data_IF_462821987023
#
_entry.id   IF_462821987023
#
_cell.length_a   1.000
_cell.length_b   1.000
_cell.length_c   1.000
_cell.angle_alpha   90.00
_cell.angle_beta   90.00
_cell.angle_gamma   90.00
#
_symmetry.space_group_name_H-M   'P 1'
#
loop_
_entity.id
_entity.type
_entity.pdbx_description
1 polymer ?
#
# COMPACT_ATOMS: atom_id res chain seq x y z
N UNK A 1 15.72 -20.79 27.94
CA UNK A 1 15.79 -20.06 26.76
C UNK A 1 16.13 -21.14 25.54
N UNK A 2 15.52 -21.11 24.79
CA UNK A 2 15.80 -21.45 23.12
C UNK A 2 16.87 -20.56 22.56
N UNK A 3 17.36 -20.69 21.39
CA UNK A 3 18.01 -20.13 20.78
C UNK A 3 16.73 -19.17 19.94
N UNK A 4 15.73 -19.40 19.65
CA UNK A 4 14.64 -19.03 19.59
C UNK A 4 13.96 -17.70 20.11
N UNK A 5 13.74 -18.28 21.08
CA UNK A 5 13.15 -17.35 22.15
C UNK A 5 14.76 -15.57 22.08
N UNK A 6 15.77 -16.30 22.47
CA UNK A 6 16.63 -15.04 22.35
C UNK A 6 16.34 -13.66 21.06
N UNK A 7 16.39 -14.45 19.76
CA UNK A 7 16.53 -14.15 18.59
C UNK A 7 15.23 -13.25 18.44
N UNK A 8 13.72 -14.14 19.27
CA UNK A 8 12.70 -13.07 19.11
C UNK A 8 12.58 -12.17 20.56
N UNK A 9 13.36 -11.96 21.49
CA UNK A 9 13.58 -10.84 22.58
C UNK A 9 14.58 -9.85 21.73
N UNK A 10 15.11 -10.03 21.45
CA UNK A 10 16.13 -9.16 20.50
C UNK A 10 15.25 -8.21 19.29
N UNK A 11 14.44 -9.29 18.46
CA UNK A 11 13.16 -8.33 17.45
C UNK A 11 12.65 -7.67 18.30
N UNK A 12 12.58 -8.00 19.22
CA UNK A 12 11.45 -6.90 20.38
C UNK A 12 12.24 -5.28 21.02
N UNK A 13 13.37 -6.18 20.93
CA UNK A 13 14.48 -4.91 21.75
C UNK A 13 14.93 -3.80 20.17
N UNK A 14 15.05 -4.21 19.21
CA UNK A 14 14.78 -3.71 18.24
C UNK A 14 13.89 -2.79 17.96
N UNK A 15 12.54 -3.59 17.82
CA UNK A 15 11.56 -2.43 17.50
C UNK A 15 11.72 -1.54 18.83
N UNK A 16 12.01 -1.53 19.97
CA UNK A 16 11.62 -0.83 21.27
C UNK A 16 12.54 0.45 20.84
N UNK A 17 13.69 0.20 20.65
CA UNK A 17 14.79 1.03 20.42
C UNK A 17 14.21 2.00 19.05
N UNK A 18 13.89 1.56 18.35
CA UNK A 18 13.30 2.33 16.78
C UNK A 18 11.63 2.88 17.16
N UNK A 19 11.44 2.23 18.56
CA UNK A 19 9.89 3.08 19.15
C UNK A 19 10.59 4.99 19.70
N UNK A 20 12.19 4.48 20.54
CA UNK A 20 12.33 5.66 21.21
C UNK A 20 13.41 6.32 20.16
N UNK A 21 13.14 6.05 18.89
CA UNK A 21 14.29 7.53 18.04
C UNK A 21 13.08 8.91 18.35
N UNK A 22 14.10 9.75 18.02
CA UNK A 22 13.62 11.33 17.31
C UNK A 22 12.47 11.00 16.64
N UNK A 23 13.19 10.40 15.26
CA UNK A 23 12.16 10.34 13.67
C UNK A 23 11.99 8.85 13.24
N UNK A 24 11.39 8.88 12.87
CA UNK A 24 10.67 7.59 12.09
C UNK A 24 10.27 6.33 12.99
N UNK A 25 9.28 6.96 14.55
CA UNK A 25 8.93 5.83 15.98
C UNK A 25 8.35 4.94 15.54
N UNK A 26 7.80 4.46 14.03
CA UNK A 26 7.14 3.32 14.18
C UNK A 26 7.66 2.45 12.94
N UNK A 27 8.09 1.64 12.78
CA UNK A 27 8.80 1.10 11.84
C UNK A 27 7.50 0.29 10.74
N UNK A 28 7.61 0.14 9.99
CA UNK A 28 6.81 -0.19 8.74
C UNK A 28 7.30 -1.51 7.72
N UNK A 29 6.72 -2.89 7.67
CA UNK A 29 7.11 -3.94 7.23
C UNK A 29 8.14 -3.96 6.16
N UNK A 30 7.87 -2.97 4.83
CA UNK A 30 8.56 -2.19 3.91
C UNK A 30 9.75 -2.21 3.75
N UNK A 31 10.15 -1.55 4.97
CA UNK A 31 11.47 -0.76 5.27
C UNK A 31 12.38 -1.85 6.64
N UNK A 32 11.54 -2.24 7.21
CA UNK A 32 11.82 -2.93 8.29
C UNK A 32 12.39 -4.32 8.33
N UNK A 33 11.74 -5.25 7.60
CA UNK A 33 11.66 -6.44 7.47
C UNK A 33 12.93 -6.39 6.78
N UNK A 34 13.36 -5.38 5.71
CA UNK A 34 14.76 -6.06 5.05
C UNK A 34 16.10 -5.38 6.24
N UNK A 35 15.89 -4.79 6.96
CA UNK A 35 16.77 -4.14 7.87
C UNK A 35 17.08 -5.73 8.90
N UNK A 36 15.66 -6.28 9.15
CA UNK A 36 15.86 -7.28 10.24
C UNK A 36 16.10 -8.69 9.32
N UNK A 37 16.28 -8.63 8.28
CA UNK A 37 16.71 -10.29 6.81
C UNK A 37 18.36 -9.65 6.87
N UNK A 38 18.88 -8.31 7.44
CA UNK A 38 20.00 -8.36 6.81
C UNK A 38 21.12 -9.05 8.48
N UNK A 39 19.97 -8.08 9.65
CA UNK A 39 20.79 -7.97 10.58
C UNK A 39 21.03 -9.31 11.23
N UNK A 40 19.76 -9.93 10.89
CA UNK A 40 19.91 -11.68 11.22
C UNK A 40 20.02 -13.15 10.90
N UNK A 41 19.93 -12.55 9.51
CA UNK A 41 20.60 -13.35 8.30
C UNK A 41 19.35 -14.84 8.25
N UNK A 42 18.13 -14.14 8.11
CA UNK A 42 16.74 -15.29 8.00
C UNK A 42 16.17 -14.74 7.27
N UNK A 43 15.22 -15.57 6.67
CA UNK A 43 14.87 -15.74 5.54
C UNK A 43 13.48 -14.86 5.99
N UNK A 44 12.19 -14.25 4.97
CA UNK A 44 11.20 -13.04 5.75
C UNK A 44 9.99 -13.86 6.51
N UNK A 45 9.60 -15.19 5.75
CA UNK A 45 8.97 -15.87 6.52
C UNK A 45 9.29 -16.37 7.72
N UNK A 46 10.58 -16.77 7.87
CA UNK A 46 10.57 -16.86 9.68
C UNK A 46 10.26 -15.95 10.65
N UNK A 47 11.25 -14.77 10.17
CA UNK A 47 10.86 -13.03 10.81
C UNK A 47 9.17 -12.96 10.84
N UNK A 48 8.51 -13.67 10.01
CA UNK A 48 6.93 -12.95 9.91
C UNK A 48 6.51 -14.00 11.02
N UNK A 49 6.90 -15.47 11.24
CA UNK A 49 6.68 -16.13 12.47
C UNK A 49 7.07 -15.58 13.17
N UNK A 50 8.15 -14.73 13.78
CA UNK A 50 8.57 -14.25 15.21
C UNK A 50 7.91 -13.46 15.80
N UNK A 51 7.18 -12.31 14.47
CA UNK A 51 6.83 -11.06 14.77
C UNK A 51 5.43 -11.40 15.39
N UNK A 52 4.54 -12.73 14.84
CA UNK A 52 3.54 -13.24 15.18
C UNK A 52 3.64 -13.77 16.39
N UNK A 53 4.52 -14.68 16.68
CA UNK A 53 4.61 -15.11 17.76
C UNK A 53 5.33 -14.19 19.17
N UNK A 54 5.95 -13.07 18.56
CA UNK A 54 5.62 -11.76 19.71
C UNK A 54 4.68 -11.27 20.13
N UNK A 55 3.64 -10.75 19.19
CA UNK A 55 2.53 -10.31 18.90
C UNK A 55 1.16 -11.36 19.98
N UNK A 56 1.24 -13.05 19.70
CA UNK A 56 0.44 -13.50 20.46
C UNK A 56 0.74 -13.62 21.69
N UNK A 57 2.21 -13.41 22.33
CA UNK A 57 3.06 -13.26 23.67
C UNK A 57 2.60 -11.69 23.55
N UNK A 58 2.05 -10.95 23.22
CA UNK A 58 1.53 -9.63 23.93
C UNK A 58 2.55 -8.51 24.40
N UNK A 59 3.83 -8.90 23.74
CA UNK A 59 4.92 -8.20 23.71
C UNK A 59 4.88 -7.16 22.90
N UNK A 60 4.81 -6.94 21.86
CA UNK A 60 4.48 -6.06 20.64
C UNK A 60 3.20 -6.31 20.02
N UNK A 61 2.89 -4.76 19.67
CA UNK A 61 1.21 -4.54 18.59
C UNK A 61 1.63 -4.60 17.25
N UNK A 62 0.77 -5.38 16.34
CA UNK A 62 0.89 -5.07 14.98
C UNK A 62 -0.04 -4.48 14.52
N UNK A 63 0.30 -3.35 13.85
CA UNK A 63 -0.95 -2.36 13.18
C UNK A 63 -1.22 -2.89 11.67
N UNK A 64 -1.85 -2.95 10.78
CA UNK A 64 -2.43 -3.29 9.84
C UNK A 64 -2.66 -2.15 9.14
N UNK A 65 -2.01 -1.39 8.48
CA UNK A 65 -1.83 0.21 7.61
C UNK A 65 -1.97 0.23 6.90
N UNK A 66 -1.81 -0.30 5.74
CA UNK A 66 -2.36 -0.98 4.48
C UNK A 66 -2.71 -2.10 4.25
N UNK A 67 -3.99 -2.36 3.70
CA UNK A 67 -5.10 -3.89 3.71
C UNK A 67 -4.64 -4.12 2.01
N UNK A 68 -4.33 -5.33 2.13
CA UNK A 68 -4.23 -5.00 0.83
C UNK A 68 -5.35 -5.56 -0.27
N UNK A 69 -5.22 -5.20 -1.57
CA UNK A 69 -6.79 -4.66 -2.61
C UNK A 69 -6.77 -5.91 -3.40
N UNK A 70 -8.34 -6.68 -2.82
CA UNK A 70 -8.83 -7.63 -2.95
C UNK A 70 -9.10 -8.01 -4.80
N UNK A 71 -9.04 -6.28 -5.12
CA UNK A 71 -9.55 -6.66 -6.53
C UNK A 71 -8.37 -6.86 -7.43
N UNK A 72 -6.76 -7.10 -6.86
CA UNK A 72 -5.60 -7.47 -7.66
C UNK A 72 -4.85 -8.56 -7.24
N UNK A 73 -5.92 -9.20 -6.63
CA UNK A 73 -5.69 -10.84 -6.43
C UNK A 73 -5.02 -11.84 -7.31
N UNK A 74 -3.81 -10.86 -8.25
CA UNK A 74 -2.98 -11.71 -9.17
C UNK A 74 -1.15 -11.31 -8.99
N UNK A 75 -1.18 -9.96 -7.97
CA UNK A 75 0.32 -9.67 -7.13
C UNK A 75 -0.52 -9.71 -5.83
N UNK A 76 0.51 -10.91 -5.25
CA UNK A 76 0.36 -10.87 -3.49
C UNK A 76 0.84 -9.86 -3.01
N UNK A 77 0.28 -8.77 -3.05
CA UNK A 77 0.34 -7.72 -1.80
C UNK A 77 0.28 -8.26 -0.79
N UNK A 78 1.24 -8.12 0.49
CA UNK A 78 0.60 -8.54 1.48
C UNK A 78 0.59 -7.42 2.09
N UNK A 79 0.42 -5.75 1.64
CA UNK A 79 -0.02 -5.29 2.34
C UNK A 79 1.11 -4.29 3.32
N UNK A 80 0.94 -3.25 4.22
CA UNK A 80 2.05 -3.01 5.20
C UNK A 80 1.61 -3.07 6.43
N UNK A 81 2.45 -3.50 7.14
CA UNK A 81 2.17 -3.46 8.43
C UNK A 81 3.19 -2.45 9.39
N UNK A 82 2.86 -2.23 10.29
CA UNK A 82 3.30 -1.22 11.61
C UNK A 82 3.64 -2.20 13.01
N UNK A 83 4.96 -1.87 13.46
CA UNK A 83 5.22 -2.86 14.65
C UNK A 83 5.81 -1.41 15.68
N UNK A 84 4.67 -1.42 17.09
CA UNK A 84 4.52 -0.82 18.22
C UNK A 84 5.11 -1.70 19.93
N UNK A 85 6.06 -1.57 20.64
CA UNK A 85 6.62 -2.03 21.48
C UNK A 85 5.49 -2.01 22.58
N UNK A 86 5.03 -2.85 23.46
CA UNK A 86 3.83 -3.16 24.29
C UNK A 86 4.26 -2.17 25.77
N UNK A 87 4.44 -1.12 25.78
CA UNK A 87 4.70 -0.51 26.71
C UNK A 87 3.70 0.60 26.87
N UNK A 88 2.72 1.42 27.93
CA UNK A 88 2.50 2.30 27.95
C UNK A 88 2.73 3.97 27.93
N UNK A 89 4.25 3.55 28.48
CA UNK A 89 4.86 4.90 28.10
C UNK A 89 5.07 5.25 26.91
N UNK A 90 5.75 4.11 25.96
CA UNK A 90 6.09 4.35 24.93
C UNK A 90 5.32 4.47 23.93
N UNK A 91 3.47 3.89 24.46
CA UNK A 91 2.88 4.03 23.42
C UNK A 91 2.46 5.73 23.52
N UNK A 92 2.16 6.33 24.53
CA UNK A 92 1.96 7.65 24.77
C UNK A 92 2.53 8.30 23.87
N UNK A 93 4.15 8.23 24.39
CA UNK A 93 5.13 9.02 22.92
C UNK A 93 4.55 8.92 21.59
N UNK A 94 4.54 7.49 21.24
CA UNK A 94 4.17 7.20 19.97
C UNK A 94 2.62 7.80 19.63
N UNK A 95 1.74 7.73 20.35
CA UNK A 95 0.37 8.56 20.46
C UNK A 95 0.62 10.49 19.74
N UNK A 96 1.46 10.75 20.92
CA UNK A 96 1.67 12.18 20.56
C UNK A 96 2.62 12.48 19.40
N UNK A 97 3.91 11.65 18.80
CA UNK A 97 4.24 11.72 17.75
C UNK A 97 3.57 11.72 16.55
N UNK A 98 2.31 10.65 16.56
CA UNK A 98 1.39 10.07 15.42
C UNK A 98 0.46 11.02 15.15
N UNK A 99 -0.11 11.77 16.39
CA UNK A 99 -1.40 12.64 15.93
C UNK A 99 -0.53 13.91 15.62
N UNK A 100 0.62 14.57 16.00
CA UNK A 100 1.36 15.50 15.25
C UNK A 100 1.99 15.63 14.26
N UNK A 101 2.15 14.34 13.75
CA UNK A 101 2.01 14.24 12.22
C UNK A 101 0.71 14.38 11.23
N UNK A 102 -0.07 14.04 12.31
CA UNK A 102 -1.47 13.89 11.40
C UNK A 102 -1.96 15.12 11.17
N UNK A 103 -1.77 15.88 12.43
CA UNK A 103 -2.03 17.68 11.95
C UNK A 103 -1.24 17.80 10.59
N UNK A 104 0.17 17.68 10.81
CA UNK A 104 0.72 18.24 9.81
C UNK A 104 0.46 17.85 8.29
N UNK A 105 0.30 16.53 8.23
CA UNK A 105 -0.20 15.52 7.05
C UNK A 105 -1.89 16.25 6.53
N UNK A 106 -2.86 17.05 7.41
CA UNK A 106 -3.98 16.89 7.32
C UNK A 106 -3.83 18.05 6.88
N UNK A 107 -3.06 19.62 7.45
CA UNK A 107 -2.90 20.85 6.90
C UNK A 107 -2.08 21.05 5.64
N UNK A 108 -1.24 20.20 5.25
CA UNK A 108 -0.65 19.96 4.01
C UNK A 108 -1.56 19.79 2.67
N UNK A 109 -2.65 18.72 3.27
CA UNK A 109 -3.58 18.46 1.91
C UNK A 109 -4.73 18.94 2.35
N UNK A 110 -5.25 19.24 2.79
CA UNK A 110 -6.65 20.02 3.25
C UNK A 110 -6.51 21.97 3.21
N UNK A 111 -4.94 22.57 3.66
CA UNK A 111 -4.84 24.25 3.97
C UNK A 111 -6.10 24.18 5.04
N UNK A 112 -6.06 23.31 5.77
CA UNK A 112 -6.88 23.83 7.09
C UNK A 112 -6.74 22.70 8.93
N UNK A 113 -6.31 23.72 9.36
CA UNK A 113 -5.50 23.21 10.99
C UNK A 113 -6.94 22.78 11.49
N UNK A 114 -6.55 21.19 12.03
CA UNK A 114 -7.55 20.75 12.98
C UNK A 114 -7.38 20.08 14.38
N UNK A 115 -7.74 19.46 14.88
CA UNK A 115 -7.33 18.96 16.30
C UNK A 115 -7.52 17.20 15.61
N UNK A 116 -6.22 16.36 16.28
CA UNK A 116 -6.32 15.25 15.65
C UNK A 116 -7.69 14.37 15.98
N UNK A 117 -8.45 14.34 17.17
CA UNK A 117 -9.44 14.12 17.39
C UNK A 117 -10.80 14.41 16.30
N UNK A 118 -10.66 15.46 15.73
CA UNK A 118 -11.76 16.00 14.99
C UNK A 118 -11.31 15.02 13.64
N UNK A 119 -9.98 15.08 12.96
CA UNK A 119 -9.38 14.55 11.43
C UNK A 119 -9.96 13.09 11.61
N UNK A 120 -9.60 12.34 12.62
CA UNK A 120 -9.94 11.22 12.59
C UNK A 120 -11.53 10.50 12.90
N UNK A 121 -12.48 11.00 13.32
CA UNK A 121 -13.42 11.32 13.35
C UNK A 121 -14.07 11.16 11.98
N UNK A 122 -13.46 12.81 11.06
CA UNK A 122 -13.88 12.84 10.07
C UNK A 122 -13.33 11.93 8.82
N UNK A 123 -11.94 11.02 8.77
CA UNK A 123 -11.40 10.66 7.94
C UNK A 123 -11.48 9.46 8.28
N UNK A 124 -11.55 8.67 9.61
CA UNK A 124 -11.68 6.80 9.74
C UNK A 124 -13.18 6.29 8.65
N UNK A 125 -14.21 6.86 8.76
CA UNK A 125 -15.40 6.82 8.22
C UNK A 125 -15.04 6.12 6.92
N UNK A 126 -13.75 6.69 5.98
CA UNK A 126 -13.35 7.02 4.51
C UNK A 126 -12.04 6.34 4.40
N UNK A 127 -11.45 5.42 5.41
CA UNK A 127 -10.06 4.79 5.87
C UNK A 127 -10.28 3.84 4.85
N UNK A 128 -11.01 3.49 4.07
CA UNK A 128 -11.14 2.04 2.68
C UNK A 128 -10.46 3.39 1.29
N UNK A 129 -11.15 4.35 1.36
CA UNK A 129 -11.04 5.52 0.08
C UNK A 129 -9.82 5.85 -0.19
N UNK A 130 -9.16 6.33 1.91
CA UNK A 130 -7.51 6.76 1.79
C UNK A 130 -6.75 5.87 1.84
N UNK A 131 -7.19 4.44 2.16
CA UNK A 131 -6.23 3.36 1.97
C UNK A 131 -4.89 3.70 1.29
N UNK A 132 -3.83 3.17 1.88
CA UNK A 132 -2.25 3.74 0.88
C UNK A 132 -1.91 4.94 1.04
N UNK A 133 -2.82 5.82 1.10
CA UNK A 133 -2.55 7.15 1.38
C UNK A 133 -1.37 7.77 2.47
N UNK A 134 -0.53 8.77 2.32
CA UNK A 134 0.15 9.06 3.94
C UNK A 134 -0.47 9.53 4.48
N UNK A 135 -1.78 10.36 4.77
CA UNK A 135 -2.69 11.04 5.43
C UNK A 135 -3.64 9.61 5.91
N UNK A 136 -4.15 8.47 5.06
CA UNK A 136 -4.76 7.49 5.56
C UNK A 136 -3.99 6.44 6.52
N UNK A 137 -2.87 6.05 5.79
CA UNK A 137 -1.99 5.12 6.22
C UNK A 137 -1.49 5.87 7.86
N UNK A 138 -1.72 7.24 8.38
CA UNK A 138 -1.21 8.15 9.74
C UNK A 138 -2.64 8.40 10.38
N UNK A 139 -4.08 8.48 9.86
CA UNK A 139 -5.18 8.12 10.77
C UNK A 139 -5.31 6.53 11.66
N UNK A 140 -4.85 5.75 10.53
CA UNK A 140 -5.05 4.19 10.95
C UNK A 140 -4.17 4.13 12.18
N UNK A 141 -3.27 4.66 12.20
CA UNK A 141 -1.86 4.37 13.01
C UNK A 141 -2.35 5.06 14.46
N UNK A 142 -2.75 5.96 14.08
CA UNK A 142 -3.08 7.19 15.95
C UNK A 142 -4.57 6.09 16.21
N UNK A 143 -5.60 5.85 15.22
CA UNK A 143 -6.85 5.36 16.17
C UNK A 143 -5.88 3.41 16.46
N UNK A 144 -5.50 2.96 16.12
CA UNK A 144 -4.89 1.69 16.66
C UNK A 144 -3.96 1.60 18.01
N UNK A 145 -3.19 3.06 17.66
CA UNK A 145 -2.54 3.66 19.03
C UNK A 145 -3.46 3.62 20.37
N UNK A 146 -4.46 4.56 19.88
CA UNK A 146 -5.50 4.95 20.67
C UNK A 146 -5.99 3.22 21.34
N UNK A 147 -6.52 2.79 20.62
CA UNK A 147 -6.98 1.35 21.36
C UNK A 147 -5.94 0.56 21.90
N UNK A 148 -4.99 0.22 21.40
CA UNK A 148 -3.91 0.01 22.42
C UNK A 148 -3.52 0.61 24.02
N UNK A 149 -3.63 1.82 23.92
CA UNK A 149 -3.60 2.17 24.95
C UNK A 149 -5.28 1.85 25.82
N UNK A 150 -5.77 1.77 25.18
CA UNK A 150 -7.22 1.77 25.94
C UNK A 150 -7.19 -0.01 26.19
N UNK A 151 -6.76 -0.84 25.40
CA UNK A 151 -6.39 -2.53 25.79
C UNK A 151 -5.52 -2.45 27.04
N UNK A 152 -4.15 -1.81 26.79
CA UNK A 152 -3.19 -1.83 28.13
C UNK A 152 -3.74 -1.49 29.42
N UNK A 153 -4.60 -0.24 29.46
CA UNK A 153 -5.78 0.23 30.69
C UNK A 153 -6.35 -1.28 31.33
N UNK A 154 -7.73 -1.38 30.20
CA UNK A 154 -8.12 -2.38 30.98
C UNK A 154 -8.11 -3.41 31.51
N UNK A 155 -6.62 -3.80 30.76
CA UNK A 155 -5.84 -4.76 31.14
C UNK A 155 -4.44 -5.45 31.08
N UNK A 156 -4.38 -4.85 32.72
CA UNK A 156 -3.14 -4.42 32.67
C UNK A 156 -2.03 -5.64 33.13
N UNK A 157 -2.68 -6.87 33.84
CA UNK A 157 -1.71 -7.67 33.76
C UNK A 157 -1.89 -9.04 32.90
N UNK A 158 -2.19 -8.42 31.73
CA UNK A 158 -2.23 -9.55 30.57
C UNK A 158 -0.62 -8.82 29.57
N UNK A 159 -0.10 -8.05 29.81
CA UNK A 159 0.80 -7.44 29.23
C UNK A 159 2.23 -7.54 30.59
N UNK A 160 2.45 -7.53 31.39
CA UNK A 160 3.09 -8.38 32.34
C UNK A 160 3.95 -9.53 32.53
N UNK A 161 3.38 -10.10 31.59
CA UNK A 161 3.89 -11.92 31.41
C UNK A 161 4.22 -12.35 30.04
N UNK A 162 4.65 -11.45 29.09
CA UNK A 162 4.62 -11.57 28.04
C UNK A 162 6.36 -12.98 27.63
N UNK A 163 7.04 -12.79 28.53
CA UNK A 163 8.30 -13.42 28.43
C UNK A 163 7.78 -14.60 28.67
N UNK A 164 7.14 -15.04 29.49
CA UNK A 164 7.09 -16.42 30.31
C UNK A 164 5.07 -17.12 28.98
N UNK A 165 4.77 -16.28 28.34
CA UNK A 165 4.21 -17.13 27.74
C UNK A 165 4.78 -16.99 25.96
N UNK A 166 5.96 -15.99 25.62
CA UNK A 166 6.56 -16.49 25.15
C UNK A 166 7.31 -17.60 25.18
N UNK A 167 7.58 -18.13 25.90
CA UNK A 167 8.70 -19.02 26.17
C UNK A 167 7.62 -20.54 26.12
N UNK A 168 6.36 -20.58 26.87
CA UNK A 168 5.28 -21.60 26.24
C UNK A 168 4.40 -21.22 25.52
N UNK A 169 4.64 -20.61 24.47
CA UNK A 169 4.05 -20.74 22.83
C UNK A 169 5.33 -21.26 21.99
N UNK A 170 6.77 -21.13 22.41
CA UNK A 170 7.81 -21.51 21.95
C UNK A 170 8.01 -23.19 22.17
N UNK A 171 7.57 -23.56 23.25
CA UNK A 171 7.78 -24.69 24.04
C UNK A 171 6.67 -25.33 23.04
N UNK A 172 5.54 -25.10 23.35
CA UNK A 172 4.45 -25.77 22.11
C UNK A 172 4.42 -26.14 20.91
N UNK A 173 5.11 -24.66 20.05
CA UNK A 173 5.95 -25.21 18.49
C UNK A 173 7.18 -26.47 18.67
N UNK A 174 7.65 -26.26 19.85
CA UNK A 174 8.69 -27.04 19.38
C UNK A 174 8.37 -28.86 19.88
N UNK A 175 7.51 -29.01 20.89
CA UNK A 175 7.01 -30.65 21.09
C UNK A 175 6.18 -31.24 20.01
N UNK A 176 5.90 -30.91 18.92
CA UNK A 176 5.91 -31.89 17.30
C UNK A 176 6.99 -32.70 16.97
N UNK A 177 7.23 -33.81 17.31
CA UNK A 177 8.46 -34.29 16.62
C UNK A 177 8.31 -34.59 14.78
N UNK A 178 9.02 -34.05 13.84
CA UNK A 178 9.37 -33.60 12.61
C UNK A 178 9.54 -35.35 12.72
N UNK A 179 8.49 -35.83 11.54
CA UNK A 179 8.91 -36.54 10.04
C UNK A 179 7.66 -36.72 9.42
N UNK A 180 7.99 -36.81 8.35
CA UNK A 180 6.62 -37.42 7.13
C UNK A 180 5.81 -36.45 7.03
N UNK A 181 4.97 -35.60 5.71
CA UNK A 181 4.54 -35.71 4.80
C UNK A 181 3.01 -36.16 4.75
N UNK A 182 1.76 -35.73 5.02
CA UNK A 182 1.14 -36.08 3.87
C UNK A 182 -0.08 -34.42 3.89
N UNK A 183 -0.97 -34.80 2.50
CA UNK A 183 -1.62 -33.11 2.20
C UNK A 183 -2.61 -32.84 3.09
N UNK A 184 -2.86 -31.95 3.55
CA UNK A 184 -4.13 -31.44 3.45
C UNK A 184 -5.27 -30.97 1.92
N UNK A 185 -6.06 -32.14 1.53
CA UNK A 185 -7.16 -32.17 1.26
C UNK A 185 -7.39 -30.52 0.23
N UNK A 186 -7.06 -31.04 -0.94
CA UNK A 186 -7.39 -30.30 -2.16
C UNK A 186 -8.75 -30.65 -3.22
N UNK A 187 -9.82 -30.58 -2.30
CA UNK A 187 -11.20 -30.96 -3.26
C UNK A 187 -11.48 -29.23 -3.75
N UNK A 188 -11.12 -29.08 -5.14
CA UNK A 188 -11.75 -28.27 -6.16
C UNK A 188 -10.87 -29.13 -7.36
N UNK A 189 -11.42 -29.77 -8.25
CA UNK A 189 -11.13 -30.66 -9.32
C UNK A 189 -11.16 -29.36 -10.12
N UNK A 190 -10.14 -29.28 -11.56
CA UNK A 190 -10.34 -27.97 -12.67
C UNK A 190 -11.71 -29.07 -13.61
N UNK A 191 -12.13 -27.78 -14.01
CA UNK A 191 -13.17 -27.99 -15.60
C UNK A 191 -12.67 -27.69 -16.71
N UNK A 192 -11.98 -28.57 -17.51
CA UNK A 192 -10.98 -28.00 -18.79
C UNK A 192 -12.49 -27.56 -19.63
N UNK A 193 -11.78 -26.96 -20.51
CA UNK A 193 -12.39 -25.97 -22.15
C UNK A 193 -13.84 -25.80 -22.22
N UNK A 194 -13.72 -24.58 -22.12
CA UNK A 194 -14.25 -23.93 -23.05
C UNK A 194 -13.72 -23.22 -24.35
N UNK A 195 -14.01 -23.43 -25.40
CA UNK A 195 -13.43 -22.67 -26.57
C UNK A 195 -12.74 -20.93 -26.50
N UNK A 196 -11.59 -20.69 -27.20
CA UNK A 196 -11.91 -19.72 -27.99
C UNK A 196 -12.26 -19.21 -29.45
N UNK A 197 -13.64 -18.54 -29.64
CA UNK A 197 -13.77 -17.45 -30.49
C UNK A 197 -14.73 -17.27 -30.18
N UNK A 198 -15.10 -15.66 -31.34
CA UNK A 198 -16.35 -15.44 -31.32
C UNK A 198 -17.08 -14.47 -30.51
N UNK A 199 -16.92 -13.27 -29.81
CA UNK A 199 -17.42 -11.96 -29.52
C UNK A 199 -16.85 -10.69 -30.04
N UNK A 200 -16.28 -10.90 -31.23
CA UNK A 200 -16.68 -9.06 -31.55
C UNK A 200 -18.04 -8.67 -32.18
N UNK A 201 -18.54 -8.05 -31.71
CA UNK A 201 -19.50 -7.22 -31.99
C UNK A 201 -19.79 -6.42 -30.68
N UNK A 202 -19.30 -4.97 -30.76
CA UNK A 202 -20.07 -3.83 -29.97
C UNK A 202 -19.12 -3.86 -28.49
N UNK A 203 -18.14 -3.49 -28.16
CA UNK A 203 -17.08 -3.16 -27.40
C UNK A 203 -17.02 -1.28 -27.22
N UNK A 204 -18.90 -1.01 -26.85
CA UNK A 204 -18.32 0.07 -26.51
C UNK A 204 -17.72 0.21 -24.67
N UNK A 205 -16.72 1.03 -25.11
CA UNK A 205 -15.85 0.91 -23.93
C UNK A 205 -16.57 0.12 -22.56
N UNK A 206 -16.70 -0.87 -21.92
CA UNK A 206 -17.09 -0.93 -20.72
C UNK A 206 -16.15 -0.31 -19.66
N UNK A 207 -16.55 0.73 -19.18
CA UNK A 207 -15.93 1.63 -18.34
C UNK A 207 -16.87 1.65 -17.24
N UNK A 208 -16.10 1.00 -16.57
CA UNK A 208 -16.80 0.30 -14.97
C UNK A 208 -17.10 2.16 -14.22
N UNK A 209 -18.50 1.86 -14.36
CA UNK A 209 -19.01 3.64 -13.36
C UNK A 209 -18.55 3.43 -12.09
N UNK A 210 -17.88 2.35 -11.23
CA UNK A 210 -17.14 2.25 -10.05
C UNK A 210 -16.04 3.01 -9.78
N UNK A 211 -15.13 2.58 -11.09
CA UNK A 211 -13.93 3.31 -10.82
C UNK A 211 -13.81 4.66 -11.23
N UNK A 212 -12.85 5.04 -10.06
CA UNK A 212 -12.60 6.51 -10.18
C UNK A 212 -12.38 6.93 -11.50
N UNK A 213 -11.49 6.40 -12.65
CA UNK A 213 -11.71 6.86 -14.03
C UNK A 213 -13.18 7.14 -14.90
N UNK A 214 -14.22 6.28 -14.06
CA UNK A 214 -15.33 5.88 -14.69
C UNK A 214 -16.11 7.31 -14.03
N UNK A 215 -16.07 7.50 -13.12
CA UNK A 215 -16.64 8.12 -12.09
C UNK A 215 -16.17 9.95 -12.60
N UNK A 216 -14.97 10.45 -13.26
CA UNK A 216 -15.06 11.19 -13.92
C UNK A 216 -14.86 11.35 -15.38
N UNK A 217 -15.13 10.61 -15.94
CA UNK A 217 -15.54 10.19 -17.49
C UNK A 217 -17.31 10.60 -17.44
N UNK A 218 -17.72 10.14 -16.08
CA UNK A 218 -18.75 10.85 -16.10
C UNK A 218 -19.67 11.83 -16.37
N UNK A 219 -18.81 12.55 -15.65
CA UNK A 219 -18.94 14.28 -14.93
C UNK A 219 -18.26 15.69 -16.34
N UNK A 220 -17.29 14.80 -16.69
CA UNK A 220 -16.42 15.67 -17.57
C UNK A 220 -15.59 14.79 -18.61
N UNK A 221 -15.97 15.85 -19.75
CA UNK A 221 -14.98 15.00 -20.93
C UNK A 221 -13.85 14.37 -20.63
N UNK A 222 -13.43 13.44 -21.38
CA UNK A 222 -11.89 13.07 -21.82
C UNK A 222 -11.19 13.51 -21.73
N UNK A 223 -11.15 14.49 -22.85
CA UNK A 223 -10.31 15.63 -23.41
C UNK A 223 -9.93 16.36 -22.14
N UNK A 224 -10.71 16.81 -21.40
CA UNK A 224 -10.93 17.76 -20.33
C UNK A 224 -9.73 16.94 -19.56
N UNK A 225 -10.09 16.03 -18.94
CA UNK A 225 -9.09 15.18 -17.85
C UNK A 225 -8.10 15.13 -18.10
N UNK A 226 -8.15 14.64 -19.91
CA UNK A 226 -6.30 14.36 -20.07
C UNK A 226 -5.53 16.08 -20.46
N UNK A 227 -6.29 16.98 -20.66
CA UNK A 227 -5.22 17.85 -20.20
C UNK A 227 -5.17 18.65 -18.65
N UNK A 228 -6.06 18.13 -18.15
CA UNK A 228 -5.77 18.49 -16.31
C UNK A 228 -4.24 17.44 -15.65
N UNK A 229 -4.14 16.66 -16.54
CA UNK A 229 -3.28 15.49 -15.91
C UNK A 229 -2.06 15.35 -16.74
N UNK A 230 -2.30 16.32 -17.95
CA UNK A 230 -0.38 16.54 -18.86
C UNK A 230 -0.09 18.05 -18.28
N UNK A 231 -0.90 18.98 -17.55
CA UNK A 231 -0.82 20.21 -16.76
C UNK A 231 0.32 19.86 -16.05
N UNK A 232 -0.51 18.86 -15.17
CA UNK A 232 0.43 18.26 -13.57
C UNK A 232 1.47 17.66 -13.79
N UNK A 233 1.94 17.11 -15.06
CA UNK A 233 2.59 16.31 -15.36
C UNK A 233 2.47 14.82 -14.66
N UNK A 234 1.85 14.68 -14.68
CA UNK A 234 0.99 13.20 -14.40
C UNK A 234 1.16 12.42 -15.31
N UNK A 235 2.30 11.98 -15.93
CA UNK A 235 2.28 11.50 -17.33
C UNK A 235 2.17 9.61 -17.05
N UNK A 236 2.87 9.43 -15.83
CA UNK A 236 2.90 7.80 -15.33
C UNK A 236 0.75 7.48 -15.58
N UNK A 237 0.02 8.43 -15.12
CA UNK A 237 -1.44 8.00 -14.98
C UNK A 237 -1.90 8.22 -16.42
N UNK A 238 -1.41 8.63 -17.32
CA UNK A 238 -1.89 8.78 -18.85
C UNK A 238 -1.40 7.60 -19.05
N UNK A 239 -0.46 7.39 -19.15
CA UNK A 239 0.09 5.75 -19.68
C UNK A 239 -0.35 4.61 -19.21
N UNK A 240 -0.62 5.05 -17.91
CA UNK A 240 -1.78 3.28 -17.59
C UNK A 240 -2.81 3.57 -17.93
N UNK A 241 -3.86 4.25 -18.62
CA UNK A 241 -4.70 4.78 -18.79
C UNK A 241 -5.05 4.25 -20.53
N UNK A 242 -3.96 4.65 -21.16
CA UNK A 242 -3.91 3.95 -22.30
C UNK A 242 -3.26 2.50 -22.12
N UNK A 243 -2.64 1.92 -21.57
CA UNK A 243 -2.28 0.74 -21.44
C UNK A 243 -3.31 -0.10 -21.17
N UNK A 244 -4.66 0.52 -20.42
CA UNK A 244 -5.78 0.17 -20.21
C UNK A 244 -6.44 0.13 -20.82
N UNK A 245 -6.70 0.66 -22.17
CA UNK A 245 -7.76 0.61 -22.96
C UNK A 245 -9.03 1.50 -22.87
N UNK A 246 -8.28 2.22 -21.40
CA UNK A 246 -9.44 3.55 -20.92
C UNK A 246 -9.43 4.74 -22.15
N UNK A 247 -8.49 4.90 -22.74
CA UNK A 247 -8.06 5.94 -23.72
C UNK A 247 -7.58 4.94 -24.81
N UNK A 248 -8.32 5.33 -25.84
CA UNK A 248 -8.11 4.33 -27.41
C UNK A 248 -8.96 5.46 -28.64
N UNK A 249 -9.42 6.48 -28.16
CA UNK A 249 -9.99 7.20 -29.26
C UNK A 249 -8.90 7.77 -29.70
N UNK A 250 -9.03 7.65 -31.27
CA UNK A 250 -7.97 8.34 -32.16
C UNK A 250 -7.97 9.91 -31.57
N UNK A 251 -8.50 10.59 -31.67
CA UNK A 251 -8.86 12.23 -31.02
C UNK A 251 -7.90 12.47 -29.73
N UNK A 252 -8.09 11.24 -28.68
CA UNK A 252 -7.62 11.65 -26.98
C UNK A 252 -6.12 11.22 -27.31
N UNK A 253 -5.69 10.52 -28.49
CA UNK A 253 -4.00 9.83 -28.86
C UNK A 253 -3.87 10.87 -29.18
N UNK A 254 -3.97 11.51 -30.25
CA UNK A 254 -3.81 12.44 -31.37
C UNK A 254 -3.15 13.92 -29.88
N UNK A 255 -4.38 14.22 -29.20
CA UNK A 255 -4.12 15.42 -28.04
C UNK A 255 -3.12 14.91 -27.20
N UNK A 256 -2.74 13.76 -26.80
CA UNK A 256 -1.69 13.37 -25.85
C UNK A 256 -0.16 13.34 -26.44
N UNK A 257 -0.34 13.39 -27.70
CA UNK A 257 0.73 13.52 -28.90
C UNK A 257 1.45 14.87 -28.69
N UNK A 258 0.07 15.70 -29.08
CA UNK A 258 0.41 16.94 -29.47
C UNK A 258 0.81 18.00 -27.96
N UNK A 259 0.14 17.80 -27.59
CA UNK A 259 0.34 18.33 -26.01
C UNK A 259 1.72 17.75 -25.98
N UNK A 260 1.97 16.45 -25.70
CA UNK A 260 3.74 16.16 -25.35
C UNK A 260 4.56 16.44 -26.35
N UNK A 261 4.36 16.73 -27.76
CA UNK A 261 5.47 17.60 -28.61
C UNK A 261 5.78 19.25 -28.35
N UNK A 262 4.56 19.70 -27.88
CA UNK A 262 4.79 20.93 -27.24
C UNK A 262 5.36 21.32 -26.20
N UNK A 263 4.94 20.79 -24.41
CA UNK A 263 5.29 20.86 -23.92
C UNK A 263 7.20 20.10 -24.20
N UNK A 264 7.84 19.30 -24.61
CA UNK A 264 9.21 19.21 -25.14
C UNK A 264 9.71 20.29 -26.09
N UNK A 265 9.22 20.88 -26.94
CA UNK A 265 9.10 22.00 -27.29
C UNK A 265 10.07 23.07 -25.95
N UNK A 266 9.76 23.10 -24.99
CA UNK A 266 9.12 24.27 -24.18
C UNK A 266 9.98 23.38 -22.63
N UNK A 267 10.96 22.94 -23.07
CA UNK A 267 11.77 22.24 -22.04
C UNK A 267 12.58 23.59 -21.75
N UNK A 268 13.54 24.02 -22.62
CA UNK A 268 14.17 25.58 -22.21
C UNK A 268 13.83 26.37 -21.21
N UNK A 269 12.67 26.61 -20.98
CA UNK A 269 11.51 27.83 -20.46
C UNK A 269 11.37 27.07 -19.31
N UNK A 270 11.13 25.97 -19.29
CA UNK A 270 10.75 25.38 -17.71
C UNK A 270 11.45 24.07 -17.15
N UNK A 271 11.98 24.50 -16.85
CA UNK A 271 13.03 23.31 -15.78
C UNK A 271 12.73 22.06 -14.64
N UNK A 272 11.54 22.25 -14.48
CA UNK A 272 10.44 21.07 -14.32
C UNK A 272 10.06 20.28 -15.47
N UNK A 273 9.79 20.92 -16.36
CA UNK A 273 9.50 19.73 -17.17
C UNK A 273 11.12 19.16 -18.08
N UNK A 274 12.12 19.83 -17.89
CA UNK A 274 13.88 18.81 -18.18
C UNK A 274 13.49 17.67 -17.40
N UNK A 275 13.59 17.42 -15.62
CA UNK A 275 13.38 16.29 -15.25
C UNK A 275 12.47 15.10 -15.30
N UNK A 276 11.00 15.35 -16.34
CA UNK A 276 10.43 14.85 -16.87
C UNK A 276 10.50 14.19 -18.32
N UNK A 277 11.67 14.71 -18.70
CA UNK A 277 11.45 14.55 -20.66
C UNK A 277 12.02 13.00 -21.06
N UNK A 278 12.18 12.29 -20.22
CA UNK A 278 12.07 10.87 -20.32
C UNK A 278 11.04 10.07 -20.85
N UNK A 279 10.24 10.42 -19.29
CA UNK A 279 8.60 9.80 -19.07
C UNK A 279 7.80 10.80 -20.56
N UNK A 280 7.87 11.82 -20.87
CA UNK A 280 7.35 12.67 -22.08
C UNK A 280 7.24 12.02 -23.29
N UNK A 281 9.09 11.60 -23.59
CA UNK A 281 9.30 11.13 -24.73
C UNK A 281 8.91 9.32 -25.40
N UNK A 282 8.49 8.52 -23.78
CA UNK A 282 8.15 7.38 -23.56
C UNK A 282 6.95 7.22 -23.89
N UNK A 283 6.14 8.45 -23.00
CA UNK A 283 4.60 8.31 -23.23
C UNK A 283 4.73 8.57 -25.04
N UNK A 284 4.77 9.53 -25.18
CA UNK A 284 4.44 10.17 -26.21
C UNK A 284 4.48 8.70 -27.63
N UNK A 285 6.12 8.17 -27.56
CA UNK A 285 6.52 6.90 -28.31
C UNK A 285 5.00 5.91 -28.30
N UNK A 286 4.74 5.69 -27.23
CA UNK A 286 3.41 4.95 -26.40
C UNK A 286 2.13 5.30 -27.45
N UNK A 287 1.67 6.54 -27.10
CA UNK A 287 0.50 7.44 -27.86
C UNK A 287 0.95 6.99 -29.23
N UNK A 288 1.68 7.36 -29.83
CA UNK A 288 1.97 7.17 -31.31
C UNK A 288 1.74 5.67 -32.12
N UNK A 289 2.36 4.85 -31.33
CA UNK A 289 1.85 3.40 -31.30
C UNK A 289 0.87 2.75 -31.06
N UNK A 290 0.21 3.57 -30.65
CA UNK A 290 -1.44 3.30 -30.27
C UNK A 290 -2.03 3.97 -31.22
N UNK A 291 -2.02 5.28 -31.79
CA UNK A 291 -2.51 5.90 -32.85
C UNK A 291 -2.32 4.33 -34.49
N UNK A 292 -0.87 4.60 -34.57
CA UNK A 292 -0.63 3.67 -35.39
C UNK A 292 -1.96 2.33 -35.82
N UNK A 293 -1.82 1.84 -34.82
CA UNK A 293 -2.48 0.51 -34.82
C UNK A 293 -3.95 0.96 -34.64
N UNK A 294 -4.17 2.37 -34.61
CA UNK A 294 -6.15 2.72 -34.83
C UNK A 294 -6.08 3.16 -36.06
N UNK A 295 -5.29 3.81 -36.65
CA UNK A 295 -5.09 4.17 -38.03
C UNK A 295 -4.71 3.27 -38.93
N UNK A 296 -4.57 1.93 -38.82
CA UNK A 296 -4.89 1.23 -40.25
C UNK A 296 -5.87 0.54 -39.90
N UNK A 297 -6.71 0.82 -41.42
CA UNK A 297 -7.77 -0.22 -41.69
C UNK A 297 -7.63 -1.55 -41.73
N UNK A 298 -8.60 -2.07 -41.20
CA UNK A 298 -8.65 -3.72 -41.03
C UNK A 298 -8.85 -3.62 -42.67
N UNK A 299 -7.75 -4.06 -43.49
CA UNK A 299 -7.66 -5.08 -44.71
C UNK A 299 -7.39 -5.76 -44.97
N UNK A 300 -8.83 -7.11 -44.81
CA UNK A 300 -8.85 -7.41 -45.32
C UNK A 300 -9.43 -8.11 -46.97
#
# INVERSE_FOLDING_TARGET
>A
MSALSEIALQIASEIRKVNLREDQRIPTSDTFMKELMSLYSREPDDIRNILETLRAAKIIFVIKVVLPEEKTSKMNDPGVDAYAYADLKILNDLKYYSEKKLERLYEATYYKKKSPSTITRELFPKIRELNNTPIGRMVNIVVMIEEFIRMMNNNPNDFQKGSQTLEDILAAKGDTPTESSEPLSNSFGPNLSQRATDRMADQEANLNPNSPWGRMVSKFSIEFLLRVHLRKCEFETVRKLIISGKVTGEENLRLIRDSLLKMEKNINVDKVLASYLEEMTELRRLAQRKLNAVSKPNTF
#
